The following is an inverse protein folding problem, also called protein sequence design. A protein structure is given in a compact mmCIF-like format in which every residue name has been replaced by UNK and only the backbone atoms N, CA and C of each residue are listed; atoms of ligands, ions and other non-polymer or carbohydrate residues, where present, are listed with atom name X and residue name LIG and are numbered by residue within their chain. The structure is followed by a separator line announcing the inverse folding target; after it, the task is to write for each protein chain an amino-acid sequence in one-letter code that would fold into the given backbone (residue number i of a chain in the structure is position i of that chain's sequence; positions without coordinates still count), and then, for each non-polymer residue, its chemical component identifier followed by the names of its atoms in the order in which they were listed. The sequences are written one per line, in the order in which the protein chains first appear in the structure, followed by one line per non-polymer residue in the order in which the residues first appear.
data_IF_505008685538
#
_entry.id   IF_505008685538
#
_cell.length_a   1.000
_cell.length_b   1.000
_cell.length_c   1.000
_cell.angle_alpha   90.00
_cell.angle_beta   90.00
_cell.angle_gamma   90.00
#
_symmetry.space_group_name_H-M   'P 1'
#
loop_
_entity.id
_entity.type
_entity.pdbx_description
1 polymer ?
#
# COMPACT_ATOMS: atom_id res chain seq x y z
N UNK A 1 -8.77 -10.24 21.84
CA UNK A 1 -9.81 -10.86 22.15
C UNK A 1 -10.11 -11.31 20.92
N UNK A 2 -10.79 -12.72 20.72
CA UNK A 2 -11.18 -13.38 19.71
C UNK A 2 -12.63 -13.42 19.69
N UNK A 3 -13.22 -12.35 19.55
CA UNK A 3 -14.66 -12.47 19.54
C UNK A 3 -15.86 -12.95 19.00
N UNK A 4 -15.48 -13.36 17.59
CA UNK A 4 -15.93 -14.24 16.74
C UNK A 4 -15.62 -15.62 16.36
N UNK A 5 -16.63 -16.90 16.88
CA UNK A 5 -16.08 -18.31 16.39
C UNK A 5 -15.92 -18.44 15.02
N UNK A 6 -15.97 -17.61 13.78
CA UNK A 6 -15.74 -17.67 12.38
C UNK A 6 -14.05 -17.30 12.40
N UNK A 7 -13.55 -16.87 13.65
CA UNK A 7 -12.25 -16.59 12.92
C UNK A 7 -11.01 -18.35 13.54
N UNK A 8 -11.71 -18.78 14.18
CA UNK A 8 -11.03 -20.22 14.54
C UNK A 8 -10.59 -20.67 13.95
N UNK A 9 -10.71 -21.08 12.41
CA UNK A 9 -10.07 -21.94 11.42
C UNK A 9 -9.01 -20.87 11.01
N UNK A 10 -9.13 -19.77 10.95
CA UNK A 10 -7.73 -18.94 10.68
C UNK A 10 -6.61 -18.80 11.67
N UNK A 11 -7.13 -19.44 12.69
CA UNK A 11 -5.64 -19.40 13.48
C UNK A 11 -4.99 -20.61 13.50
N UNK A 12 -3.54 -20.97 13.41
CA UNK A 12 -2.98 -22.01 13.19
C UNK A 12 -1.66 -21.89 14.58
N UNK A 13 -0.90 -22.93 14.51
CA UNK A 13 0.16 -22.89 15.44
C UNK A 13 1.26 -23.04 14.59
N UNK A 14 2.22 -22.42 13.97
CA UNK A 14 3.60 -22.03 12.83
C UNK A 14 4.72 -22.65 13.50
N UNK A 15 5.46 -23.91 12.79
CA UNK A 15 6.61 -23.47 13.42
C UNK A 15 7.70 -22.37 13.03
N UNK A 16 8.37 -21.69 13.42
CA UNK A 16 9.26 -20.31 13.36
C UNK A 16 10.85 -20.80 14.24
N UNK A 17 12.04 -20.27 13.13
CA UNK A 17 13.01 -20.18 13.14
C UNK A 17 13.27 -19.15 14.39
N UNK A 18 14.08 -19.29 15.23
CA UNK A 18 15.00 -17.95 15.84
C UNK A 18 16.12 -18.26 16.21
N UNK A 19 17.00 -17.33 16.47
CA UNK A 19 18.55 -17.63 16.87
C UNK A 19 18.83 -18.39 18.14
N UNK A 20 17.77 -18.92 18.74
CA UNK A 20 17.71 -19.86 19.63
C UNK A 20 17.28 -21.04 19.52
N UNK A 21 16.81 -21.18 18.04
CA UNK A 21 16.06 -22.83 17.88
C UNK A 21 14.48 -22.34 16.87
N UNK A 22 14.27 -23.60 16.78
CA UNK A 22 12.45 -24.43 16.25
C UNK A 22 11.75 -23.68 18.10
N UNK A 23 11.04 -22.70 17.47
CA UNK A 23 9.77 -22.63 17.86
C UNK A 23 8.45 -22.86 18.05
N UNK A 24 7.35 -22.68 18.32
CA UNK A 24 5.68 -22.51 17.92
C UNK A 24 5.37 -21.02 18.00
N UNK A 25 4.42 -20.30 17.09
CA UNK A 25 4.20 -19.31 17.24
C UNK A 25 2.88 -19.42 17.08
N UNK A 26 1.72 -18.58 17.38
CA UNK A 26 0.24 -18.42 17.00
C UNK A 26 0.56 -17.33 15.59
N UNK A 27 -0.29 -18.27 14.82
CA UNK A 27 -0.37 -17.06 13.60
C UNK A 27 -2.05 -17.08 12.86
N UNK A 28 -2.27 -15.66 12.73
CA UNK A 28 -3.39 -15.34 12.44
C UNK A 28 -3.34 -14.71 11.01
N UNK A 29 -4.26 -15.67 10.13
CA UNK A 29 -4.29 -15.23 8.57
C UNK A 29 -5.70 -14.50 7.99
N UNK A 30 -5.89 -13.78 7.00
CA UNK A 30 -7.42 -13.67 6.41
C UNK A 30 -7.45 -14.97 5.82
N UNK A 31 -8.49 -15.86 5.93
CA UNK A 31 -8.68 -17.28 5.02
C UNK A 31 -9.43 -16.61 3.80
N UNK A 32 -9.48 -17.31 2.40
CA UNK A 32 -9.96 -16.96 1.13
C UNK A 32 -11.31 -17.08 1.31
N UNK A 33 -12.07 -17.60 2.27
CA UNK A 33 -13.44 -17.57 2.45
C UNK A 33 -14.27 -16.82 2.51
N UNK A 34 -15.21 -15.83 1.40
CA UNK A 34 -15.93 -15.12 1.36
C UNK A 34 -15.88 -14.23 -0.11
N UNK A 35 -17.32 -13.36 0.03
CA UNK A 35 -17.34 -12.83 -1.11
C UNK A 35 -16.57 -11.11 -0.99
N UNK A 36 -15.93 -11.28 -0.24
CA UNK A 36 -14.98 -9.74 -0.37
C UNK A 36 -13.47 -10.06 -0.80
N UNK A 37 -13.17 -11.39 -1.08
CA UNK A 37 -11.37 -11.63 -0.88
C UNK A 37 -11.24 -11.51 -2.76
N UNK A 38 -10.63 -11.05 -3.46
CA UNK A 38 -10.19 -10.51 -4.65
C UNK A 38 -8.77 -11.28 -5.01
N UNK A 39 -9.04 -12.48 -4.96
CA UNK A 39 -7.18 -13.18 -5.27
C UNK A 39 -6.27 -12.74 -6.63
N UNK A 40 -4.91 -12.73 -6.74
CA UNK A 40 -4.76 -12.33 -8.16
C UNK A 40 -5.03 -11.42 -8.57
N UNK A 41 -4.92 -10.12 -8.05
CA UNK A 41 -5.32 -9.10 -8.71
C UNK A 41 -3.77 -8.56 -9.09
N UNK A 42 -4.22 -8.04 -10.47
CA UNK A 42 -2.82 -7.46 -11.01
C UNK A 42 -2.35 -6.13 -10.17
N UNK A 43 -1.13 -5.65 -10.37
CA UNK A 43 0.02 -4.93 -9.34
C UNK A 43 -0.48 -3.43 -9.44
N UNK A 44 -0.75 -3.30 -10.53
CA UNK A 44 -1.18 -1.81 -11.45
C UNK A 44 -2.79 -1.87 -10.72
N UNK A 45 -3.59 -2.80 -10.20
CA UNK A 45 -5.19 -2.81 -10.16
C UNK A 45 -5.05 -2.38 -8.58
N UNK A 46 -3.99 -3.58 -7.71
CA UNK A 46 -3.99 -3.00 -6.48
C UNK A 46 -3.32 -1.73 -5.60
N UNK A 47 -2.38 -1.50 -6.52
CA UNK A 47 -1.28 0.00 -6.65
C UNK A 47 -2.71 0.97 -7.04
N UNK A 48 -3.46 1.29 -7.80
CA UNK A 48 -4.92 2.07 -8.35
C UNK A 48 -5.62 2.02 -7.13
N UNK A 49 -6.09 1.26 -6.20
CA UNK A 49 -6.83 0.86 -5.47
C UNK A 49 -5.96 1.69 -4.02
N UNK A 50 -5.22 0.71 -3.79
CA UNK A 50 -3.82 1.18 -2.57
C UNK A 50 -3.82 3.01 -2.46
N UNK A 51 -3.81 3.39 -3.37
CA UNK A 51 -3.26 5.29 -3.69
C UNK A 51 -4.58 5.84 -3.63
N UNK A 52 -5.71 5.34 -3.55
CA UNK A 52 -6.47 5.92 -3.02
C UNK A 52 -8.04 5.75 -2.56
N UNK A 53 -7.84 4.54 -1.77
CA UNK A 53 -8.06 3.72 -0.35
C UNK A 53 -7.79 4.47 0.65
N UNK A 54 -9.09 5.44 1.63
CA UNK A 54 -9.07 5.83 2.82
C UNK A 54 -10.19 5.44 3.68
N UNK A 55 -9.50 5.26 5.17
CA UNK A 55 -10.32 4.63 6.18
C UNK A 55 -10.32 5.78 7.49
N UNK A 56 -10.48 5.58 8.47
CA UNK A 56 -10.83 6.33 9.42
C UNK A 56 -9.72 6.48 10.41
N UNK A 57 -8.46 5.42 9.74
CA UNK A 57 -6.65 5.09 10.23
C UNK A 57 -5.91 5.83 9.44
N UNK A 58 -6.35 5.97 8.51
CA UNK A 58 -5.73 6.66 7.27
C UNK A 58 -5.76 5.80 6.02
N UNK A 59 -4.81 6.30 4.79
CA UNK A 59 -4.66 5.72 3.78
C UNK A 59 -4.23 4.31 3.44
N UNK A 60 -4.67 4.09 2.57
CA UNK A 60 -3.61 2.92 2.16
C UNK A 60 -2.42 2.90 1.62
N UNK A 61 -1.88 3.81 1.04
CA UNK A 61 -0.71 4.31 0.31
C UNK A 61 0.63 4.34 1.76
N UNK A 62 -0.39 5.07 3.15
CA UNK A 62 0.27 5.56 3.87
C UNK A 62 0.35 3.80 4.80
N UNK A 63 -0.67 3.08 5.00
CA UNK A 63 0.04 1.84 5.53
C UNK A 63 0.78 1.26 4.64
N UNK A 64 0.56 0.93 3.30
CA UNK A 64 1.89 0.21 2.92
C UNK A 64 3.07 0.37 2.92
N UNK A 65 3.27 2.24 3.42
CA UNK A 65 4.81 2.82 3.06
C UNK A 65 5.21 1.99 4.73
N UNK A 66 4.33 2.17 5.40
CA UNK A 66 4.77 2.14 7.34
C UNK A 66 5.19 0.54 7.02
N UNK A 67 4.51 -0.74 6.06
CA UNK A 67 4.68 -2.09 6.50
C UNK A 67 5.89 -2.17 5.52
N UNK A 68 6.05 -1.73 4.55
CA UNK A 68 7.58 -1.86 3.88
C UNK A 68 9.03 -1.51 4.79
N UNK A 69 8.51 -0.14 5.52
CA UNK A 69 9.38 0.44 6.14
C UNK A 69 9.96 0.14 7.03
N UNK A 70 8.70 -0.62 7.69
CA UNK A 70 8.79 -1.55 9.17
C UNK A 70 9.98 -3.27 9.09
N UNK A 71 9.44 -3.52 8.21
CA UNK A 71 9.62 -4.77 7.26
C UNK A 71 11.37 -4.44 7.03
N UNK A 72 11.41 -3.33 6.69
CA UNK A 72 13.39 -2.91 5.59
C UNK A 72 13.97 -3.06 6.94
N UNK A 73 13.89 -2.10 7.93
CA UNK A 73 14.39 -1.64 9.59
C UNK A 73 14.63 -3.39 10.12
N UNK A 74 13.51 -4.30 10.18
CA UNK A 74 13.84 -5.24 10.54
C UNK A 74 14.77 -6.32 9.66
N UNK A 75 15.23 -6.07 8.68
CA UNK A 75 16.19 -6.40 7.51
C UNK A 75 15.20 -7.54 6.72
N UNK A 76 13.65 -7.27 6.76
CA UNK A 76 12.64 -8.49 5.75
C UNK A 76 12.67 -7.21 4.39
N UNK A 77 13.40 -7.94 3.27
CA UNK A 77 12.69 -7.13 1.89
C UNK A 77 11.97 -7.98 1.27
N UNK A 78 10.90 -8.06 1.35
CA UNK A 78 10.07 -8.46 0.61
C UNK A 78 9.72 -7.55 -1.16
N UNK A 79 9.95 -8.53 -1.73
CA UNK A 79 9.94 -8.24 -3.44
C UNK A 79 9.23 -7.69 -4.20
N UNK A 80 7.86 -8.03 -3.69
CA UNK A 80 6.72 -7.95 -4.05
C UNK A 80 6.30 -6.70 -3.52
N UNK A 81 6.05 -6.44 -2.14
CA UNK A 81 6.20 -5.30 -1.44
C UNK A 81 6.61 -4.04 -2.00
N UNK A 82 7.76 -4.13 -2.34
CA UNK A 82 8.82 -3.39 -2.79
C UNK A 82 8.47 -2.67 -4.20
N UNK A 83 8.03 -4.02 -5.05
CA UNK A 83 7.33 -3.61 -6.60
C UNK A 83 6.02 -2.49 -6.30
N UNK A 84 5.23 -3.17 -4.96
CA UNK A 84 3.60 -2.72 -5.48
C UNK A 84 4.06 -1.02 -4.70
N UNK A 85 4.81 -0.48 -3.78
CA UNK A 85 5.27 0.60 -2.90
C UNK A 85 5.93 1.60 -4.45
N UNK A 86 6.39 0.59 -5.16
CA UNK A 86 6.68 1.79 -5.85
C UNK A 86 5.89 2.34 -7.30
N UNK A 87 4.62 1.34 -7.47
CA UNK A 87 3.39 1.59 -8.39
C UNK A 87 2.67 2.49 -7.49
N UNK A 88 2.67 2.06 -6.58
CA UNK A 88 1.51 3.18 -5.19
C UNK A 88 2.55 4.39 -5.60
N UNK A 89 3.50 4.69 -5.47
CA UNK A 89 4.11 6.08 -5.18
C UNK A 89 3.83 6.93 -6.76
N UNK A 90 4.09 6.29 -7.91
CA UNK A 90 4.13 6.74 -9.10
C UNK A 90 2.31 6.74 -9.47
N UNK A 91 1.38 6.17 -8.79
CA UNK A 91 -0.09 6.83 -9.12
C UNK A 91 -0.68 7.66 -8.38
N UNK A 92 -0.05 7.64 -6.84
CA UNK A 92 0.23 9.30 -6.39
C UNK A 92 0.41 10.03 -6.94
N UNK A 93 1.61 10.02 -7.60
CA UNK A 93 2.31 11.18 -8.52
C UNK A 93 1.22 11.52 -9.60
N UNK A 94 0.97 10.40 -10.42
CA UNK A 94 0.09 10.74 -11.33
C UNK A 94 -1.04 11.42 -10.89
N UNK A 95 -1.77 11.58 -10.07
CA UNK A 95 -3.25 12.00 -9.42
C UNK A 95 -2.59 13.25 -9.48
N UNK A 96 -1.76 13.70 -8.66
CA UNK A 96 -1.51 14.83 -7.94
C UNK A 96 -1.22 15.87 -9.10
N UNK A 97 0.04 14.96 -9.52
CA UNK A 97 1.20 16.22 -10.73
C UNK A 97 0.14 16.80 -11.97
N UNK A 98 -1.12 16.05 -11.91
CA UNK A 98 -2.40 16.55 -13.27
C UNK A 98 -2.56 18.04 -12.33
N UNK A 99 -2.26 18.02 -11.12
CA UNK A 99 -2.85 19.42 -10.15
C UNK A 99 -1.93 20.62 -9.99
N UNK A 100 -0.80 20.20 -10.71
CA UNK A 100 0.60 21.18 -10.16
C UNK A 100 0.96 21.83 -11.50
N UNK A 101 -0.59 22.13 -12.63
CA UNK A 101 0.07 23.31 -13.68
C UNK A 101 -0.28 24.28 -13.16
N UNK A 102 0.79 25.32 -12.22
CA UNK A 102 0.74 26.38 -11.89
C UNK A 102 0.59 27.35 -13.38
N UNK A 103 -0.84 28.08 -13.64
CA UNK A 103 -0.90 29.08 -14.51
C UNK A 103 0.38 30.24 -15.32
N UNK A 104 1.33 29.07 -15.55
CA UNK A 104 2.15 30.16 -16.01
C UNK A 104 2.71 30.13 -17.45
N UNK A 105 1.83 30.24 -18.32
CA UNK A 105 1.44 30.38 -19.54
C UNK A 105 0.28 31.78 -20.23
N UNK A 106 0.51 33.13 -19.43
CA UNK A 106 -0.09 34.06 -19.64
C UNK A 106 0.42 35.46 -19.53
N UNK A 107 1.35 35.94 -19.69
CA UNK A 107 2.20 37.14 -19.62
C UNK A 107 3.50 37.31 -19.60
N UNK A 108 3.43 36.66 -21.47
CA UNK A 108 3.92 37.32 -22.89
C UNK A 108 3.24 37.84 -24.02
N UNK A 109 2.24 38.37 -23.63
CA UNK A 109 1.65 39.50 -24.30
C UNK A 109 1.74 40.62 -23.81
N UNK A 110 3.14 41.25 -23.66
CA UNK A 110 3.20 42.89 -23.98
C UNK A 110 2.86 43.63 -25.04
N UNK A 111 2.10 44.15 -24.74
CA UNK A 111 1.41 45.08 -26.02
C UNK A 111 2.15 45.65 -26.74
N UNK A 112 1.69 46.10 -28.25
CA UNK A 112 2.15 46.04 -29.44
C UNK A 112 2.75 47.73 -29.23
N UNK A 113 3.78 47.58 -29.83
CA UNK A 113 3.91 49.18 -30.33
C UNK A 113 3.34 50.25 -31.00
N UNK A 114 2.97 50.90 -30.68
CA UNK A 114 2.40 51.93 -31.87
C UNK A 114 2.55 53.50 -31.32
N UNK A 115 3.44 54.19 -32.18
CA UNK A 115 3.82 55.55 -32.08
C UNK A 115 3.51 56.67 -30.58
#
# INVERSE_FOLDING_TARGET
EISDHESIETVRWLPVHTPQGKLRALGFWVGVKGRGTSLNQPLDRVASVLARACGHIGSGAEYLYNTVSHLEAFGIRDRNLWRLQELVAQEVRAIHGRKLEPGLSLALQARPQSQ
#
